data_IF_400750788557
#
_entry.id   IF_400750788557
#
_cell.length_a   1.000
_cell.length_b   1.000
_cell.length_c   1.000
_cell.angle_alpha   90.00
_cell.angle_beta   90.00
_cell.angle_gamma   90.00
#
_symmetry.space_group_name_H-M   'P 1'
#
loop_
_entity.id
_entity.type
_entity.pdbx_description
1 polymer ?
#
# COMPACT_ATOMS: atom_id res chain seq x y z
N UNK A 1 -17.61 23.66 -55.12
CA UNK A 1 -16.59 23.47 -54.18
C UNK A 1 -14.83 23.97 -54.35
N UNK A 2 -15.06 25.47 -54.71
CA UNK A 2 -13.54 26.26 -55.22
C UNK A 2 -14.31 28.10 -54.70
N UNK A 3 -15.26 28.05 -55.01
CA UNK A 3 -15.58 29.57 -55.05
C UNK A 3 -15.26 30.49 -53.67
N UNK A 4 -15.53 29.61 -52.78
CA UNK A 4 -15.59 29.99 -50.73
C UNK A 4 -13.85 30.72 -50.64
N UNK A 5 -12.85 29.66 -51.02
CA UNK A 5 -10.93 30.00 -51.15
C UNK A 5 -10.89 31.20 -51.06
N UNK A 6 -11.51 31.59 -52.80
CA UNK A 6 -10.79 32.42 -53.12
C UNK A 6 -11.20 34.07 -52.50
N UNK A 7 -12.37 33.96 -51.98
CA UNK A 7 -13.07 35.37 -51.63
C UNK A 7 -11.90 35.98 -50.53
N UNK A 8 -11.48 35.20 -49.82
CA UNK A 8 -10.19 36.08 -48.94
C UNK A 8 -9.24 36.22 -49.42
N UNK A 9 -8.86 35.78 -51.03
CA UNK A 9 -7.18 36.25 -51.32
C UNK A 9 -7.46 36.94 -52.54
N UNK A 10 -9.21 37.32 -52.95
CA UNK A 10 -9.33 38.57 -54.01
C UNK A 10 -9.33 39.67 -53.39
N UNK A 11 -9.70 39.76 -52.04
CA UNK A 11 -9.75 40.99 -51.53
C UNK A 11 -8.47 42.75 -52.19
N UNK A 12 -7.63 41.48 -52.29
CA UNK A 12 -5.86 42.64 -52.95
C UNK A 12 -6.05 42.94 -54.70
N UNK A 13 -7.14 42.30 -55.07
CA UNK A 13 -6.65 43.17 -56.54
C UNK A 13 -7.23 44.48 -57.02
N UNK A 14 -7.75 45.33 -55.98
CA UNK A 14 -8.00 46.61 -56.35
C UNK A 14 -7.02 47.74 -55.90
N UNK A 15 -5.97 48.21 -56.50
CA UNK A 15 -5.55 49.10 -56.04
C UNK A 15 -4.29 50.02 -55.20
N UNK A 16 -2.97 49.09 -55.68
CA UNK A 16 -2.03 50.10 -54.92
C UNK A 16 -1.45 50.37 -53.70
N UNK A 17 -2.03 49.98 -52.69
CA UNK A 17 -1.54 50.04 -51.39
C UNK A 17 -1.17 48.54 -50.71
N UNK A 18 0.01 48.22 -50.06
CA UNK A 18 0.70 47.06 -49.81
C UNK A 18 0.00 46.61 -48.17
N UNK A 19 -0.13 47.73 -47.34
CA UNK A 19 -0.56 47.43 -46.04
C UNK A 19 -2.05 47.23 -46.23
N UNK A 20 -3.13 47.32 -47.15
CA UNK A 20 -4.48 47.18 -47.83
C UNK A 20 -4.32 45.52 -47.95
N UNK A 21 -3.71 44.91 -48.35
CA UNK A 21 -3.68 43.50 -48.35
C UNK A 21 -2.77 42.72 -46.96
N UNK A 22 -2.26 43.45 -47.09
CA UNK A 22 -1.94 42.80 -45.22
C UNK A 22 -2.73 42.65 -43.97
N UNK A 23 -3.58 43.98 -44.16
CA UNK A 23 -4.70 44.19 -43.54
C UNK A 23 -5.96 43.44 -43.98
N UNK A 24 -6.17 43.27 -45.02
CA UNK A 24 -7.74 41.85 -45.22
C UNK A 24 -6.63 40.92 -44.86
N UNK A 25 -5.32 40.06 -45.09
CA UNK A 25 -4.82 39.11 -44.55
C UNK A 25 -5.48 39.23 -43.01
N UNK A 26 -4.87 39.99 -42.64
CA UNK A 26 -4.81 39.93 -40.83
C UNK A 26 -6.46 40.20 -40.97
N UNK A 27 -6.80 40.73 -41.27
CA UNK A 27 -8.32 40.80 -41.12
C UNK A 27 -9.46 39.60 -41.50
N UNK A 28 -8.75 38.96 -42.42
CA UNK A 28 -9.74 37.38 -42.65
C UNK A 28 -9.10 36.45 -41.77
N UNK A 29 -7.86 36.24 -41.83
CA UNK A 29 -7.53 35.10 -40.15
C UNK A 29 -7.66 35.81 -39.03
N UNK A 30 -8.12 37.11 -38.69
CA UNK A 30 -8.73 37.47 -37.51
C UNK A 30 -10.27 37.12 -37.35
N UNK A 31 -11.02 37.67 -38.60
CA UNK A 31 -12.53 37.41 -38.78
C UNK A 31 -12.65 36.53 -39.36
N UNK A 32 -11.87 35.37 -39.22
CA UNK A 32 -12.67 34.47 -38.93
C UNK A 32 -12.75 33.44 -37.87
N UNK A 33 -12.16 34.28 -36.59
CA UNK A 33 -12.32 34.32 -35.22
C UNK A 33 -13.19 34.81 -34.72
N UNK A 34 -13.81 35.92 -35.15
CA UNK A 34 -15.09 36.66 -34.62
C UNK A 34 -16.27 36.38 -35.34
N UNK A 35 -16.10 36.20 -37.08
CA UNK A 35 -17.16 36.32 -37.76
C UNK A 35 -17.85 34.99 -38.16
N UNK A 36 -18.24 33.98 -37.07
CA UNK A 36 -19.39 32.96 -37.59
C UNK A 36 -18.54 31.76 -38.43
N UNK A 37 -17.73 31.72 -38.54
CA UNK A 37 -16.62 30.75 -38.94
C UNK A 37 -16.27 29.87 -38.13
N UNK A 38 -16.41 28.75 -37.49
CA UNK A 38 -15.11 28.03 -36.87
C UNK A 38 -14.08 28.44 -36.98
N UNK A 39 -13.50 29.20 -36.00
CA UNK A 39 -11.78 29.71 -36.11
C UNK A 39 -10.60 28.77 -36.60
N UNK A 40 -10.12 28.89 -37.79
CA UNK A 40 -8.89 28.00 -37.60
C UNK A 40 -8.21 27.57 -36.87
N UNK A 41 -8.18 28.01 -35.36
CA UNK A 41 -7.35 27.21 -34.65
C UNK A 41 -8.58 26.77 -33.49
N UNK A 42 -9.73 26.58 -33.32
CA UNK A 42 -10.83 26.28 -32.78
C UNK A 42 -10.72 24.71 -32.27
N UNK A 43 -10.09 23.77 -33.23
CA UNK A 43 -9.46 22.40 -33.35
C UNK A 43 -8.31 22.48 -32.07
N UNK A 44 -7.54 23.27 -32.18
CA UNK A 44 -6.54 23.15 -31.01
C UNK A 44 -6.62 24.02 -29.88
N UNK A 45 -7.69 24.95 -29.50
CA UNK A 45 -8.30 25.18 -28.27
C UNK A 45 -9.45 23.95 -27.73
N UNK A 46 -10.01 23.31 -28.53
CA UNK A 46 -10.42 22.41 -28.14
C UNK A 46 -9.50 21.16 -27.62
N UNK A 47 -8.57 20.70 -27.95
CA UNK A 47 -7.72 19.59 -27.80
C UNK A 47 -6.91 20.44 -26.34
N UNK A 48 -6.26 22.02 -26.28
CA UNK A 48 -6.13 22.32 -24.75
C UNK A 48 -7.27 22.40 -23.95
N UNK A 49 -8.02 22.71 -24.28
CA UNK A 49 -8.97 21.84 -23.24
C UNK A 49 -9.58 21.09 -22.66
N UNK A 50 -9.72 19.89 -23.92
CA UNK A 50 -9.89 18.18 -23.19
C UNK A 50 -8.52 17.92 -22.33
N UNK A 51 -7.40 18.91 -22.58
CA UNK A 51 -6.28 18.30 -21.99
C UNK A 51 -5.99 19.42 -21.01
N UNK A 52 -6.53 20.37 -20.56
CA UNK A 52 -7.20 20.49 -18.75
C UNK A 52 -8.15 20.00 -18.30
N UNK A 53 -8.82 19.54 -18.99
CA UNK A 53 -9.79 18.84 -18.13
C UNK A 53 -9.78 17.59 -17.63
N UNK A 54 -8.82 16.67 -18.54
CA UNK A 54 -7.79 15.59 -17.96
C UNK A 54 -7.04 15.80 -16.88
N UNK A 55 -6.26 17.02 -17.10
CA UNK A 55 -5.19 17.54 -15.70
C UNK A 55 -5.96 17.59 -14.45
N UNK A 56 -6.91 18.29 -14.68
CA UNK A 56 -8.03 18.47 -13.31
C UNK A 56 -8.94 17.39 -12.54
N UNK A 57 -9.45 16.22 -13.80
CA UNK A 57 -9.39 14.74 -13.78
C UNK A 57 -8.27 14.27 -12.77
N UNK A 58 -7.30 14.77 -13.22
CA UNK A 58 -6.04 13.96 -12.27
C UNK A 58 -5.55 14.24 -10.94
N UNK A 59 -5.91 15.89 -10.58
CA UNK A 59 -5.98 16.47 -10.04
C UNK A 59 -6.90 16.01 -8.82
N UNK A 60 -8.30 16.22 -8.98
CA UNK A 60 -9.25 15.22 -8.01
C UNK A 60 -9.06 13.96 -7.84
N UNK A 61 -8.26 13.08 -8.56
CA UNK A 61 -8.00 11.69 -8.89
C UNK A 61 -7.35 11.80 -7.62
N UNK A 62 -5.65 12.25 -7.64
CA UNK A 62 -5.15 12.35 -6.42
C UNK A 62 -5.45 12.22 -4.86
N UNK A 63 -6.79 13.57 -4.80
CA UNK A 63 -7.22 13.89 -3.70
C UNK A 63 -7.87 12.46 -3.55
N UNK A 64 -8.50 11.79 -4.07
CA UNK A 64 -9.31 10.65 -3.64
C UNK A 64 -8.50 9.56 -3.34
N UNK A 65 -7.39 9.34 -4.28
CA UNK A 65 -6.55 8.20 -3.53
C UNK A 65 -5.87 8.34 -2.25
N UNK A 66 -5.80 9.43 -1.91
CA UNK A 66 -4.87 10.34 -0.70
C UNK A 66 -6.06 10.29 0.74
N UNK A 67 -7.35 10.49 0.45
CA UNK A 67 -8.34 10.11 0.77
C UNK A 67 -8.65 9.07 1.21
N UNK A 68 -8.91 8.02 0.57
CA UNK A 68 -9.27 6.62 0.56
C UNK A 68 -8.43 6.18 1.09
N UNK A 69 -7.13 6.66 0.90
CA UNK A 69 -6.21 5.68 1.38
C UNK A 69 -5.57 6.17 2.77
N UNK A 70 -6.17 7.33 3.27
CA UNK A 70 -6.39 7.39 4.95
C UNK A 70 -7.17 6.52 5.61
N UNK A 71 -8.84 7.06 5.22
CA UNK A 71 -10.01 6.22 5.29
C UNK A 71 -9.69 4.73 5.80
N UNK A 72 -9.09 4.05 4.70
CA UNK A 72 -8.68 2.49 4.40
C UNK A 72 -7.48 1.97 5.62
N UNK A 73 -6.72 2.77 5.67
CA UNK A 73 -5.64 2.65 6.92
C UNK A 73 -6.16 3.16 8.28
N UNK A 74 -6.99 4.29 8.33
CA UNK A 74 -7.96 4.52 9.71
C UNK A 74 -8.34 3.59 10.44
N UNK A 75 -9.17 2.61 9.21
CA UNK A 75 -10.28 1.83 9.73
C UNK A 75 -9.85 0.53 9.96
N UNK A 76 -8.75 0.15 9.10
CA UNK A 76 -8.05 -1.41 9.25
C UNK A 76 -7.12 -1.67 10.32
N UNK A 77 -5.96 -0.69 10.27
CA UNK A 77 -5.08 -0.69 11.51
C UNK A 77 -4.67 -0.12 12.78
N UNK A 78 -5.67 1.05 12.76
CA UNK A 78 -5.53 1.77 14.19
C UNK A 78 -6.72 0.77 15.12
N UNK A 79 -7.48 0.82 14.56
CA UNK A 79 -8.43 0.07 15.42
C UNK A 79 -8.40 -1.44 16.43
N UNK A 80 -7.28 -2.28 15.42
CA UNK A 80 -6.92 -3.54 15.43
C UNK A 80 -5.59 -3.91 16.39
N UNK A 81 -5.02 -3.03 16.55
CA UNK A 81 -3.69 -3.57 17.10
C UNK A 81 -3.11 -2.68 18.14
N UNK A 82 -2.96 -3.91 19.02
CA UNK A 82 -1.98 -3.28 20.44
C UNK A 82 -0.58 -2.94 19.98
N UNK A 83 -0.29 -1.93 20.33
CA UNK A 83 1.26 -1.27 19.53
C UNK A 83 2.07 -2.39 20.14
N UNK A 84 2.69 -3.43 19.14
CA UNK A 84 3.79 -3.99 18.99
C UNK A 84 5.10 -2.84 18.78
N UNK A 85 6.22 -2.55 20.25
CA UNK A 85 6.75 -1.43 19.48
C UNK A 85 7.76 -2.00 18.61
N UNK A 86 8.06 -2.69 17.56
CA UNK A 86 9.24 -2.87 16.41
C UNK A 86 8.10 -2.84 15.04
N UNK A 87 7.41 -4.15 14.69
CA UNK A 87 7.11 -4.38 13.71
C UNK A 87 6.19 -3.02 12.87
N UNK A 88 5.68 -2.68 13.65
CA UNK A 88 4.65 -1.64 12.73
C UNK A 88 5.43 -0.22 12.44
N UNK A 89 6.66 -0.11 13.06
CA UNK A 89 7.37 1.44 12.76
C UNK A 89 8.07 0.53 11.36
N UNK A 90 8.57 -0.35 11.28
CA UNK A 90 9.43 -1.08 10.33
C UNK A 90 8.14 -1.13 8.75
N UNK A 91 7.08 -1.59 9.20
CA UNK A 91 6.05 -1.30 8.24
C UNK A 91 5.56 0.24 7.48
N UNK A 92 5.67 0.98 8.43
CA UNK A 92 5.84 2.44 8.22
C UNK A 92 6.42 3.15 7.49
N UNK A 93 8.35 2.37 8.02
CA UNK A 93 8.75 3.09 7.28
C UNK A 93 9.36 2.13 5.74
N UNK A 94 9.02 0.81 5.77
CA UNK A 94 8.83 0.21 4.73
C UNK A 94 7.90 1.12 3.60
N UNK A 95 6.52 1.60 3.84
CA UNK A 95 5.72 2.25 3.40
C UNK A 95 6.36 3.78 2.92
N UNK A 96 7.19 4.26 3.65
CA UNK A 96 7.88 5.26 3.38
C UNK A 96 9.01 5.31 2.21
N UNK A 97 9.68 4.31 2.31
CA UNK A 97 10.95 3.82 1.51
C UNK A 97 10.05 3.48 0.18
N UNK A 98 8.98 3.34 0.09
CA UNK A 98 8.38 2.89 -1.58
C UNK A 98 8.12 3.92 -1.51
N UNK A 99 7.78 5.13 -1.28
CA UNK A 99 6.61 6.08 -1.71
C UNK A 99 7.70 7.00 -2.53
N UNK A 100 9.00 6.94 -1.25
CA UNK A 100 10.19 8.03 -1.99
C UNK A 100 10.79 6.97 -3.39
N UNK A 101 10.90 5.92 -3.43
CA UNK A 101 11.41 4.72 -4.92
C UNK A 101 10.70 5.34 -5.65
N UNK A 102 9.27 5.49 -5.62
CA UNK A 102 8.29 5.85 -6.97
C UNK A 102 8.37 7.19 -6.90
N UNK A 103 8.75 7.88 -6.44
CA UNK A 103 8.84 9.59 -6.56
C UNK A 103 10.33 9.73 -7.34
N UNK A 104 11.27 9.34 -6.83
CA UNK A 104 12.69 9.23 -7.29
C UNK A 104 12.87 8.43 -8.81
N UNK A 105 11.97 7.52 -8.63
CA UNK A 105 11.91 6.66 -9.68
C UNK A 105 11.39 7.53 -11.27
N UNK A 106 10.02 7.77 -10.89
CA UNK A 106 9.38 9.04 -11.96
C UNK A 106 9.95 10.29 -12.04
N UNK A 107 10.46 10.94 -10.77
CA UNK A 107 11.34 12.23 -11.41
C UNK A 107 12.92 11.72 -12.17
N UNK A 108 13.59 10.60 -11.82
CA UNK A 108 14.71 10.15 -12.55
C UNK A 108 13.80 10.00 -14.40
N UNK A 109 13.09 9.29 -14.38
CA UNK A 109 12.70 8.91 -15.95
C UNK A 109 12.03 10.06 -16.69
N UNK A 110 11.63 11.02 -15.93
CA UNK A 110 11.13 12.41 -16.61
C UNK A 110 12.76 13.13 -17.08
N UNK A 111 13.54 12.90 -16.39
CA UNK A 111 14.42 13.24 -16.41
C UNK A 111 15.56 12.78 -18.14
N UNK A 112 15.34 11.54 -17.99
CA UNK A 112 15.43 10.45 -19.09
C UNK A 112 14.58 11.06 -20.57
N UNK A 113 13.40 11.35 -20.18
CA UNK A 113 12.55 11.48 -21.44
C UNK A 113 12.61 13.58 -22.11
N UNK A 114 12.93 13.80 -20.60
CA UNK A 114 13.68 15.59 -21.27
C UNK A 114 14.74 15.49 -21.98
N UNK A 115 16.18 15.10 -21.34
CA UNK A 115 17.17 15.09 -22.14
C UNK A 115 17.24 14.33 -23.32
N UNK A 116 16.42 13.23 -23.67
CA UNK A 116 16.47 12.32 -24.98
C UNK A 116 15.28 13.35 -26.15
N UNK A 117 14.68 14.10 -25.69
CA UNK A 117 13.80 15.18 -26.30
C UNK A 117 14.72 16.50 -26.61
N UNK A 118 15.36 17.11 -25.61
CA UNK A 118 16.76 17.76 -25.97
C UNK A 118 17.99 17.28 -26.52
N UNK A 119 17.77 15.42 -27.46
CA UNK A 119 18.96 15.08 -28.38
C UNK A 119 20.32 14.83 -26.97
N UNK A 120 19.89 14.80 -26.13
CA UNK A 120 21.53 14.62 -24.93
C UNK A 120 21.12 12.93 -24.28
N UNK A 121 21.50 12.13 -25.36
CA UNK A 121 21.91 10.36 -24.65
C UNK A 121 22.36 10.63 -23.81
N UNK A 122 23.95 11.12 -23.42
CA UNK A 122 24.14 11.10 -22.34
C UNK A 122 24.13 11.32 -20.95
N UNK A 123 23.16 12.10 -21.07
CA UNK A 123 22.16 13.06 -19.75
C UNK A 123 20.91 11.76 -19.74
N UNK A 124 20.44 11.20 -20.41
CA UNK A 124 19.26 9.98 -20.68
C UNK A 124 20.00 9.46 -20.24
N UNK A 125 20.99 8.65 -20.28
CA UNK A 125 22.09 7.17 -19.92
C UNK A 125 22.34 7.51 -18.99
N UNK A 126 22.78 8.71 -17.97
CA UNK A 126 23.12 9.14 -16.39
C UNK A 126 21.89 9.10 -15.49
N UNK A 127 20.96 9.49 -16.01
CA UNK A 127 19.79 9.29 -15.28
C UNK A 127 18.88 8.31 -15.38
N UNK A 128 18.94 7.17 -16.61
CA UNK A 128 18.32 6.26 -16.31
C UNK A 128 19.62 5.06 -15.46
N UNK A 129 20.82 5.17 -15.10
CA UNK A 129 21.38 5.18 -14.23
C UNK A 129 21.31 5.32 -13.01
N UNK A 130 21.09 6.36 -12.67
CA UNK A 130 20.41 7.17 -11.27
C UNK A 130 18.86 6.64 -10.88
N UNK A 131 18.13 6.61 -11.69
CA UNK A 131 16.94 5.31 -11.61
C UNK A 131 17.37 3.83 -11.03
N UNK A 132 18.51 3.37 -11.86
CA UNK A 132 18.52 1.48 -11.55
C UNK A 132 19.46 1.75 -10.05
N UNK A 133 20.35 2.50 -10.03
CA UNK A 133 20.63 3.14 -8.30
C UNK A 133 19.71 2.95 -7.39
N UNK A 134 18.96 4.26 -7.21
CA UNK A 134 17.86 4.23 -6.62
C UNK A 134 16.59 3.16 -5.91
N UNK A 135 16.99 1.94 -7.11
CA UNK A 135 15.80 0.60 -7.21
C UNK A 135 16.50 -0.12 -6.45
N UNK A 136 18.12 -0.11 -7.27
CA UNK A 136 19.21 -1.31 -6.13
C UNK A 136 18.99 -0.81 -4.99
N UNK A 137 19.22 0.53 -4.75
CA UNK A 137 19.87 0.96 -2.96
C UNK A 137 18.61 0.72 -2.30
N UNK A 138 17.15 1.18 -2.52
CA UNK A 138 15.92 1.11 -1.82
C UNK A 138 15.41 -0.08 -1.92
N UNK A 139 15.47 -1.54 -3.24
CA UNK A 139 15.58 -2.76 -2.76
C UNK A 139 16.70 -3.11 -1.49
N UNK A 140 17.57 -3.29 -1.40
CA UNK A 140 18.13 -3.26 -0.53
C UNK A 140 17.69 -2.77 0.80
N UNK A 141 17.59 -1.78 0.79
CA UNK A 141 16.71 -1.30 2.14
C UNK A 141 15.30 -1.83 2.27
N UNK A 142 14.70 -2.12 1.56
CA UNK A 142 13.36 -2.94 1.89
C UNK A 142 13.72 -4.27 2.34
N UNK A 143 14.60 -4.95 1.42
CA UNK A 143 14.82 -5.91 1.83
C UNK A 143 15.17 -6.19 3.26
N UNK A 144 16.13 -5.59 4.04
CA UNK A 144 16.67 -5.05 5.46
C UNK A 144 15.19 -5.02 6.68
N UNK A 145 14.34 -3.74 5.89
CA UNK A 145 13.16 -3.87 6.64
C UNK A 145 12.14 -5.08 6.37
N UNK A 146 12.26 -5.55 5.50
CA UNK A 146 10.93 -7.04 5.51
C UNK A 146 11.73 -7.82 6.37
N UNK A 147 13.43 -8.40 6.63
CA UNK A 147 13.65 -9.04 7.51
C UNK A 147 13.68 -8.54 9.07
N UNK A 148 13.74 -7.49 9.30
CA UNK A 148 13.05 -7.23 10.62
C UNK A 148 12.29 -7.09 11.19
N UNK A 149 10.70 -6.82 9.99
CA UNK A 149 9.47 -7.19 10.18
C UNK A 149 9.02 -8.84 10.42
N UNK A 150 10.16 -9.68 9.36
CA UNK A 150 9.80 -11.00 9.79
C UNK A 150 10.31 -11.89 11.12
N UNK A 151 11.69 -10.91 12.04
CA UNK A 151 12.49 -11.20 12.66
C UNK A 151 11.26 -10.73 13.74
N UNK A 152 10.90 -9.37 13.81
CA UNK A 152 9.82 -9.23 15.10
C UNK A 152 8.93 -10.17 15.11
N UNK A 153 7.86 -10.31 14.05
CA UNK A 153 6.80 -11.10 14.06
C UNK A 153 7.05 -12.78 14.51
N UNK A 154 8.10 -13.17 14.03
CA UNK A 154 8.45 -14.70 14.31
C UNK A 154 8.96 -14.80 16.10
N UNK A 155 9.78 -13.71 16.35
CA UNK A 155 9.84 -13.26 17.99
C UNK A 155 8.57 -13.52 19.03
N UNK A 156 7.29 -12.63 18.16
CA UNK A 156 6.05 -12.57 18.90
C UNK A 156 5.80 -13.70 18.69
N UNK A 157 5.04 -14.65 17.80
CA UNK A 157 4.73 -15.76 17.86
C UNK A 157 5.55 -16.86 18.53
N UNK A 158 7.15 -17.19 17.94
CA UNK A 158 7.51 -17.80 18.94
C UNK A 158 7.73 -17.57 20.21
N UNK A 159 7.54 -16.62 21.30
CA UNK A 159 7.13 -16.28 22.30
C UNK A 159 6.02 -16.47 23.03
N UNK A 160 4.64 -17.02 22.01
CA UNK A 160 3.90 -17.51 22.47
C UNK A 160 3.57 -19.00 22.05
N UNK A 161 4.61 -19.44 21.69
CA UNK A 161 4.16 -20.93 21.43
C UNK A 161 5.34 -21.70 22.02
N UNK A 162 6.40 -20.86 22.74
CA UNK A 162 7.52 -21.29 23.68
C UNK A 162 7.02 -21.76 25.33
N UNK A 163 7.79 -22.43 25.92
CA UNK A 163 7.47 -23.02 26.76
C UNK A 163 7.01 -22.55 27.89
N UNK A 164 7.68 -21.34 27.96
CA UNK A 164 7.67 -19.93 29.00
C UNK A 164 6.67 -18.94 28.32
N UNK A 165 6.04 -19.23 27.34
CA UNK A 165 4.86 -18.44 26.91
C UNK A 165 3.63 -18.99 28.04
N UNK A 166 2.56 -17.96 28.18
CA UNK A 166 1.43 -17.98 28.90
C UNK A 166 0.62 -19.13 28.30
N UNK A 167 0.66 -19.54 26.74
CA UNK A 167 0.11 -20.22 26.41
C UNK A 167 0.74 -21.73 26.51
N UNK A 168 1.72 -21.93 26.61
CA UNK A 168 2.72 -22.80 26.95
C UNK A 168 2.65 -23.43 27.98
N UNK A 169 2.18 -22.15 29.15
CA UNK A 169 1.93 -22.77 30.58
C UNK A 169 0.68 -23.20 30.88
N UNK A 170 0.09 -22.84 29.85
CA UNK A 170 -1.59 -23.32 30.15
C UNK A 170 -1.66 -24.69 29.15
N UNK A 171 -0.85 -25.12 28.32
CA UNK A 171 -0.61 -26.43 27.38
C UNK A 171 0.20 -27.65 28.45
N UNK A 172 0.69 -27.24 28.98
CA UNK A 172 1.68 -27.86 30.11
C UNK A 172 0.81 -28.31 31.28
N UNK A 173 -0.31 -27.06 31.92
CA UNK A 173 -1.04 -27.69 32.63
C UNK A 173 -1.99 -28.04 32.60
N UNK A 174 -2.86 -27.99 31.22
CA UNK A 174 -3.69 -28.91 30.62
C UNK A 174 -3.34 -30.28 30.21
N UNK A 175 -1.85 -30.43 29.86
CA UNK A 175 -1.24 -31.54 29.72
C UNK A 175 -0.96 -32.54 31.01
N UNK A 176 -0.50 -31.79 32.18
CA UNK A 176 -0.58 -32.12 33.73
C UNK A 176 -1.87 -32.79 33.69
N UNK A 177 -2.48 -32.12 33.58
CA UNK A 177 -4.25 -32.46 34.00
C UNK A 177 -4.78 -33.34 33.34
N UNK A 178 -4.57 -33.42 31.90
CA UNK A 178 -5.15 -34.75 31.32
C UNK A 178 -4.24 -36.01 31.36
N UNK A 179 -3.08 -35.81 31.02
CA UNK A 179 -1.74 -36.42 30.43
C UNK A 179 -2.17 -37.96 31.44
N UNK A 180 -2.63 -38.05 31.94
CA UNK A 180 -2.47 -39.04 33.03
C UNK A 180 -2.83 -40.35 32.39
N UNK A 181 -2.52 -40.76 31.22
CA UNK A 181 -2.66 -42.09 30.82
C UNK A 181 -1.06 -42.86 31.07
N UNK A 182 -1.91 -43.59 32.54
CA UNK A 182 -1.26 -44.19 32.86
C UNK A 182 -0.69 -44.68 34.07
N UNK A 183 -0.86 -43.03 34.37
CA UNK A 183 -0.54 -42.74 36.08
C UNK A 183 -2.04 -41.85 36.42
N UNK A 184 -2.63 -41.78 37.39
CA UNK A 184 -3.72 -41.29 37.77
C UNK A 184 -3.99 -39.84 37.64
N UNK A 185 -4.35 -39.13 37.17
CA UNK A 185 -4.83 -37.44 36.92
C UNK A 185 -4.86 -36.88 38.17
N UNK A 186 -4.65 -35.87 39.12
CA UNK A 186 -4.73 -35.29 39.94
C UNK A 186 -6.32 -35.28 39.78
N UNK A 187 -7.19 -35.06 39.05
CA UNK A 187 -8.44 -35.25 39.12
C UNK A 187 -8.80 -36.48 39.36
N UNK A 188 -8.11 -37.65 38.50
CA UNK A 188 -8.48 -39.02 39.27
C UNK A 188 -8.40 -39.29 40.74
N UNK A 189 -7.56 -38.93 41.09
CA UNK A 189 -6.81 -38.97 42.57
C UNK A 189 -7.72 -38.06 43.86
N UNK A 190 -8.09 -36.99 43.01
CA UNK A 190 -9.37 -36.41 43.38
C UNK A 190 -10.82 -36.36 43.53
N UNK A 191 -11.30 -37.48 42.93
CA UNK A 191 -12.60 -37.88 42.08
C UNK A 191 -12.35 -39.25 42.79
N UNK A 192 -11.26 -40.30 42.98
CA UNK A 192 -11.08 -41.66 44.15
C UNK A 192 -11.39 -41.08 45.62
N UNK A 193 -10.73 -39.78 45.49
CA UNK A 193 -10.84 -39.46 46.86
C UNK A 193 -12.13 -38.88 47.68
N UNK A 194 -12.98 -38.56 47.10
CA UNK A 194 -13.93 -37.96 47.04
C UNK A 194 -15.08 -38.95 47.12
N UNK A 195 -14.98 -39.81 46.24
CA UNK A 195 -15.97 -41.15 45.94
C UNK A 195 -15.66 -41.84 47.51
N UNK A 196 -14.51 -41.90 48.29
CA UNK A 196 -14.06 -42.74 49.03
C UNK A 196 -14.95 -42.47 50.01
N UNK A 197 -14.63 -40.51 50.09
CA UNK A 197 -15.13 -40.12 51.44
C UNK A 197 -16.90 -39.98 51.24
N UNK A 198 -17.63 -39.92 50.32
CA UNK A 198 -18.88 -39.81 50.24
C UNK A 198 -19.07 -41.51 50.36
N UNK A 199 -18.41 -42.58 49.61
CA UNK A 199 -18.71 -43.89 49.72
C UNK A 199 -18.72 -44.62 51.43
N UNK A 200 -18.32 -43.87 52.01
CA UNK A 200 -18.08 -43.98 53.65
C UNK A 200 -19.73 -44.04 53.97
N UNK A 201 -20.52 -43.61 52.97
CA UNK A 201 -21.64 -43.49 53.71
C UNK A 201 -22.50 -44.65 53.46
N UNK A 202 -21.96 -45.57 52.54
CA UNK A 202 -22.44 -46.75 51.94
C UNK A 202 -21.40 -48.07 52.64
N UNK A 203 -20.27 -48.04 53.39
CA UNK A 203 -20.03 -49.16 53.97
C UNK A 203 -18.17 -49.55 53.98
N UNK A 204 -17.34 -49.01 53.16
CA UNK A 204 -16.64 -48.89 52.65
C UNK A 204 -15.35 -47.93 53.91
N UNK A 205 -14.23 -48.70 54.04
CA UNK A 205 -13.82 -47.85 55.06
C UNK A 205 -12.81 -46.58 54.11
N UNK A 206 -13.09 -45.16 54.76
CA UNK A 206 -12.64 -44.13 53.83
C UNK A 206 -11.07 -44.19 53.71
N UNK A 207 -10.14 -44.73 54.78
CA UNK A 207 -8.83 -45.33 55.02
C UNK A 207 -8.53 -46.51 53.56
N UNK A 208 -9.77 -47.05 53.21
CA UNK A 208 -9.30 -48.14 51.55
C UNK A 208 -8.08 -47.29 50.77
N UNK A 209 -8.71 -46.11 50.57
CA UNK A 209 -8.13 -44.67 49.47
C UNK A 209 -6.57 -44.82 49.34
N UNK A 210 -6.50 -44.13 51.21
CA UNK A 210 -5.40 -43.82 51.59
C UNK A 210 -4.18 -45.36 51.23
N UNK A 211 -4.87 -46.41 51.31
CA UNK A 211 -3.52 -47.27 51.68
C UNK A 211 -3.03 -47.24 50.68
N UNK A 212 -4.10 -47.58 49.32
CA UNK A 212 -4.18 -48.16 48.04
C UNK A 212 -2.76 -46.39 47.27
N UNK A 213 -3.32 -45.24 48.24
CA UNK A 213 -2.07 -44.49 47.79
C UNK A 213 -0.68 -44.33 48.00
N UNK A 214 -0.88 -45.05 49.01
CA UNK A 214 0.42 -45.01 49.91
C UNK A 214 1.15 -46.22 49.24
N UNK A 215 0.83 -46.87 49.26
CA UNK A 215 0.99 -48.19 48.20
C UNK A 215 1.78 -47.94 46.63
N UNK A 216 0.94 -47.03 46.10
CA UNK A 216 1.70 -46.38 44.99
C UNK A 216 2.77 -45.36 44.43
N UNK A 217 3.38 -45.06 46.22
CA UNK A 217 3.92 -43.99 45.92
C UNK A 217 5.80 -44.93 46.51
N UNK A 218 5.84 -45.78 46.68
CA UNK A 218 6.93 -46.60 47.11
C UNK A 218 7.19 -47.99 45.74
#
# INVERSE_FOLDING_TARGET
MITDIIGGVTGGVGGDNPLGVVTDIIGGVTGGIIGGGTSPISPVIDVVQGGIDILQGVESLKTEIINTGIDTVADTIIGVLPQAEHPVSEIADLGTLTFETSRDTVNGALEVVSDLVGGDIQGATESATGILDTLITNGTTATGLVTEIIGGVTGTIGGVTGGDSPLGLVTDLLGGLTGSVGGDSPLGVVTDLLGGLTGSVGGDSPLGVVTDLLGGLT
#
